data_IF_277530156603
#
_entry.id   IF_277530156603
#
_cell.length_a   1.000
_cell.length_b   1.000
_cell.length_c   1.000
_cell.angle_alpha   90.00
_cell.angle_beta   90.00
_cell.angle_gamma   90.00
#
_symmetry.space_group_name_H-M   'P 1'
#
loop_
_entity.id
_entity.type
_entity.pdbx_description
1 polymer ?
#
# COMPACT_ATOMS: atom_id res chain seq x y z
N UNK A 1 -19.71 -36.11 -19.98
CA UNK A 1 -18.71 -37.18 -19.57
C UNK A 1 -18.16 -38.35 -20.78
N UNK A 2 -17.12 -38.88 -20.63
CA UNK A 2 -16.26 -38.48 -19.32
C UNK A 2 -15.48 -37.28 -20.02
N UNK A 3 -13.99 -37.00 -19.37
CA UNK A 3 -13.05 -37.89 -18.42
C UNK A 3 -11.62 -36.97 -18.43
N UNK A 4 -10.92 -37.29 -17.44
CA UNK A 4 -9.94 -36.94 -17.16
C UNK A 4 -8.57 -37.11 -18.18
N UNK A 5 -7.38 -36.46 -18.38
CA UNK A 5 -5.91 -36.98 -18.06
C UNK A 5 -5.23 -35.33 -18.24
N UNK A 6 -4.02 -35.91 -17.50
CA UNK A 6 -2.77 -34.62 -16.85
C UNK A 6 -1.27 -34.95 -17.37
N UNK A 7 -0.77 -34.93 -17.76
CA UNK A 7 0.90 -35.18 -18.38
C UNK A 7 1.60 -34.19 -18.50
N UNK A 8 3.10 -33.90 -17.89
CA UNK A 8 3.76 -33.81 -17.08
C UNK A 8 4.61 -32.49 -16.99
N UNK A 9 5.33 -32.54 -15.61
CA UNK A 9 6.34 -31.70 -15.69
C UNK A 9 7.94 -31.98 -16.50
N UNK A 10 8.63 -31.03 -17.35
CA UNK A 10 9.78 -30.76 -18.21
C UNK A 10 10.83 -31.90 -16.99
N UNK A 11 11.59 -32.38 -17.37
CA UNK A 11 12.59 -32.93 -16.88
C UNK A 11 13.96 -32.88 -18.23
N UNK A 12 15.06 -32.16 -17.49
CA UNK A 12 16.18 -32.08 -18.35
C UNK A 12 17.30 -32.59 -18.37
N UNK A 13 17.78 -33.13 -19.50
CA UNK A 13 18.92 -33.82 -19.52
C UNK A 13 20.06 -33.81 -20.78
N UNK A 14 20.89 -33.86 -21.32
CA UNK A 14 21.73 -34.23 -22.69
C UNK A 14 23.09 -34.02 -22.18
N UNK A 15 24.24 -34.31 -22.92
CA UNK A 15 24.79 -35.69 -22.02
C UNK A 15 26.14 -35.31 -22.05
N UNK A 16 26.65 -36.84 -21.84
CA UNK A 16 28.25 -36.76 -21.21
C UNK A 16 28.87 -38.14 -22.26
N UNK A 17 30.46 -37.73 -22.94
CA UNK A 17 30.80 -38.70 -23.72
C UNK A 17 32.76 -38.22 -23.11
N UNK A 18 33.23 -39.46 -22.43
CA UNK A 18 34.37 -40.25 -22.94
C UNK A 18 35.44 -39.83 -23.73
N UNK A 19 36.42 -40.50 -23.27
CA UNK A 19 37.28 -40.94 -22.71
C UNK A 19 38.13 -40.98 -21.59
N UNK A 20 38.96 -41.35 -20.98
CA UNK A 20 39.95 -42.75 -20.77
C UNK A 20 40.88 -42.65 -19.32
N UNK A 21 41.31 -43.74 -19.40
CA UNK A 21 42.17 -44.51 -18.15
C UNK A 21 43.36 -44.28 -18.85
N UNK A 22 44.34 -43.97 -17.03
CA UNK A 22 45.19 -44.86 -16.10
C UNK A 22 45.09 -45.04 -14.75
N UNK A 23 46.05 -46.02 -14.29
CA UNK A 23 46.20 -46.82 -13.22
C UNK A 23 46.92 -46.29 -11.80
N UNK A 24 46.39 -46.09 -10.81
CA UNK A 24 47.65 -46.25 -9.67
C UNK A 24 47.11 -46.57 -8.34
N UNK A 25 47.35 -47.23 -7.29
CA UNK A 25 47.13 -47.71 -5.73
C UNK A 25 47.74 -46.85 -5.05
N UNK A 26 47.26 -46.22 -3.88
CA UNK A 26 47.88 -45.89 -2.39
C UNK A 26 46.25 -45.66 -1.37
N UNK A 27 46.00 -46.92 -0.71
CA UNK A 27 46.01 -46.47 0.98
C UNK A 27 45.55 -45.17 1.82
N UNK A 28 44.29 -45.08 2.29
CA UNK A 28 44.84 -44.67 3.51
C UNK A 28 43.19 -43.36 3.97
N UNK A 29 42.55 -44.00 5.20
CA UNK A 29 41.85 -43.28 6.24
C UNK A 29 40.99 -42.20 5.68
N UNK A 30 39.69 -42.55 5.35
CA UNK A 30 38.29 -41.98 5.19
C UNK A 30 38.09 -41.15 6.64
N UNK A 31 38.54 -40.04 7.41
CA UNK A 31 38.04 -39.62 8.46
C UNK A 31 36.75 -39.26 8.55
N UNK A 32 36.18 -39.54 9.64
CA UNK A 32 34.12 -39.06 8.76
C UNK A 32 34.25 -37.32 9.36
N UNK A 33 33.63 -36.81 8.59
CA UNK A 33 33.24 -35.63 8.88
C UNK A 33 32.17 -35.73 9.40
N UNK A 34 32.60 -34.95 10.86
CA UNK A 34 31.35 -34.54 11.61
C UNK A 34 29.73 -33.67 11.37
N UNK A 35 28.21 -34.73 10.96
CA UNK A 35 27.99 -33.78 10.68
C UNK A 35 27.38 -32.34 11.47
N UNK A 36 27.94 -31.01 10.48
CA UNK A 36 27.95 -29.85 11.34
C UNK A 36 26.09 -29.33 11.91
N UNK A 37 26.45 -28.62 12.45
CA UNK A 37 24.99 -27.83 13.05
C UNK A 37 24.19 -27.65 11.63
N UNK A 38 23.17 -27.84 11.53
CA UNK A 38 22.20 -27.47 10.65
C UNK A 38 21.74 -25.89 10.67
N UNK A 39 22.60 -25.14 9.80
CA UNK A 39 21.76 -23.53 9.91
C UNK A 39 20.59 -23.20 10.33
N UNK A 40 20.52 -22.72 11.14
CA UNK A 40 18.78 -22.36 11.72
C UNK A 40 18.53 -21.44 11.04
N UNK A 41 17.33 -21.16 10.56
CA UNK A 41 16.49 -20.64 8.99
C UNK A 41 16.79 -19.25 8.90
N UNK A 42 16.90 -18.82 7.79
CA UNK A 42 17.44 -16.98 7.17
C UNK A 42 15.98 -16.32 7.80
N UNK A 43 15.33 -16.81 8.73
CA UNK A 43 14.29 -15.65 9.36
C UNK A 43 15.28 -14.67 9.89
N UNK A 44 16.42 -14.71 9.95
CA UNK A 44 17.16 -13.47 10.78
C UNK A 44 17.49 -12.26 9.68
N UNK A 45 16.64 -12.81 8.62
CA UNK A 45 16.58 -11.74 7.55
C UNK A 45 15.81 -10.60 7.57
N UNK A 46 14.57 -10.82 8.22
CA UNK A 46 13.69 -9.49 8.80
C UNK A 46 14.23 -8.62 9.76
N UNK A 47 13.70 -7.36 9.17
CA UNK A 47 13.65 -6.53 10.54
C UNK A 47 12.88 -6.28 11.21
N UNK A 48 13.69 -5.86 12.68
CA UNK A 48 12.60 -5.94 13.77
C UNK A 48 12.47 -4.94 14.48
N UNK A 49 11.23 -5.21 14.87
CA UNK A 49 10.49 -4.09 15.88
C UNK A 49 11.31 -3.90 17.17
N UNK A 50 11.50 -2.59 17.79
CA UNK A 50 11.45 -2.82 19.07
C UNK A 50 11.09 -3.59 20.57
N UNK A 51 11.23 -4.18 21.27
CA UNK A 51 10.94 -5.25 22.39
C UNK A 51 9.38 -4.58 22.79
N UNK A 52 9.20 -3.85 23.17
CA UNK A 52 7.98 -3.39 23.41
C UNK A 52 6.42 -3.65 22.37
N UNK A 53 6.70 -3.40 21.31
CA UNK A 53 6.22 -4.69 20.09
C UNK A 53 5.81 -5.89 20.82
N UNK A 54 6.43 -6.69 21.62
CA UNK A 54 6.19 -7.76 21.87
C UNK A 54 5.20 -7.64 23.31
N UNK A 55 5.02 -6.64 23.75
CA UNK A 55 4.02 -6.55 25.32
C UNK A 55 2.96 -7.15 24.99
N UNK A 56 1.89 -7.54 25.71
CA UNK A 56 0.48 -8.36 25.82
C UNK A 56 -0.51 -7.03 25.65
N UNK A 57 -0.25 -5.43 26.29
CA UNK A 57 -0.73 -4.82 25.94
C UNK A 57 -0.54 -3.78 24.86
N UNK A 58 0.38 -3.98 24.41
CA UNK A 58 1.06 -3.37 23.13
C UNK A 58 -0.35 -4.34 21.50
N UNK A 59 0.46 -5.41 21.77
CA UNK A 59 -0.73 -6.24 20.97
C UNK A 59 -2.06 -6.05 20.91
N UNK A 60 -2.77 -5.81 21.92
CA UNK A 60 -4.10 -5.20 21.86
C UNK A 60 -4.65 -4.05 21.47
N UNK A 61 -3.36 -3.36 21.36
CA UNK A 61 -3.80 -1.96 20.45
C UNK A 61 -3.48 -2.13 18.76
N UNK A 62 -2.55 -2.89 18.67
CA UNK A 62 -1.87 -3.10 17.69
C UNK A 62 -2.96 -4.04 16.35
N UNK A 63 -4.18 -4.72 17.46
CA UNK A 63 -5.30 -5.22 17.10
C UNK A 63 -6.06 -4.49 16.40
N UNK A 64 -6.97 -3.69 16.84
CA UNK A 64 -7.74 -2.75 16.43
C UNK A 64 -7.21 -1.74 16.02
N UNK A 65 -5.84 -1.14 16.05
CA UNK A 65 -5.35 -0.46 14.98
C UNK A 65 -5.10 -0.85 13.30
N UNK A 66 -4.70 -1.73 13.73
CA UNK A 66 -4.82 -3.04 11.98
C UNK A 66 -5.62 -3.40 11.70
N UNK A 67 -6.93 -3.41 12.29
CA UNK A 67 -8.05 -3.84 11.64
C UNK A 67 -8.72 -2.38 11.01
N UNK A 68 -8.52 -1.43 12.05
CA UNK A 68 -8.40 -0.23 11.48
C UNK A 68 -7.65 0.48 9.90
N UNK A 69 -6.66 -0.11 10.15
CA UNK A 69 -6.20 0.20 8.87
C UNK A 69 -6.57 -0.72 7.52
N UNK A 70 -7.06 -2.01 7.84
CA UNK A 70 -7.62 -3.22 7.04
C UNK A 70 -8.63 -2.41 6.20
N UNK A 71 -9.82 -2.13 7.27
CA UNK A 71 -11.01 -1.79 7.08
C UNK A 71 -10.78 -0.30 5.97
N UNK A 72 -9.78 0.81 6.38
CA UNK A 72 -9.73 1.62 5.63
C UNK A 72 -8.83 1.14 4.23
N UNK A 73 -7.97 0.49 4.08
CA UNK A 73 -7.63 0.21 2.81
C UNK A 73 -8.36 -0.68 1.73
N UNK A 74 -8.90 -1.75 2.48
CA UNK A 74 -10.28 -2.27 1.67
C UNK A 74 -11.21 -1.34 0.90
N UNK A 75 -11.68 -0.40 1.87
CA UNK A 75 -12.51 0.79 1.03
C UNK A 75 -11.87 1.55 0.25
N UNK A 76 -10.70 2.02 0.18
CA UNK A 76 -9.79 2.91 -0.28
C UNK A 76 -9.40 1.84 -1.76
N UNK A 77 -9.29 0.54 -1.87
CA UNK A 77 -9.15 -0.16 -3.14
C UNK A 77 -9.70 -0.93 -3.58
N UNK A 78 -11.40 -0.37 -3.03
CA UNK A 78 -12.50 -1.22 -3.63
C UNK A 78 -12.90 -3.12 -3.09
N UNK A 79 -12.13 -3.56 -2.20
CA UNK A 79 -12.52 -4.83 -1.43
C UNK A 79 -13.19 -4.93 -0.73
N UNK A 80 -14.09 -5.62 -1.61
CA UNK A 80 -15.85 -6.18 -0.11
C UNK A 80 -15.49 -7.48 0.44
N UNK A 81 -16.53 -7.66 1.48
CA UNK A 81 -16.44 -8.76 1.83
C UNK A 81 -15.09 -9.55 2.79
N UNK A 82 -14.35 -8.73 2.87
CA UNK A 82 -13.41 -8.82 4.07
C UNK A 82 -13.63 -9.53 4.92
N UNK A 83 -13.23 -11.12 5.51
CA UNK A 83 -13.59 -11.80 6.62
C UNK A 83 -12.58 -10.74 7.92
N UNK A 84 -11.58 -10.47 7.59
CA UNK A 84 -10.46 -9.74 8.68
C UNK A 84 -11.28 -8.26 9.16
N UNK A 85 -11.74 -7.19 8.13
CA UNK A 85 -12.84 -6.23 8.57
C UNK A 85 -14.04 -6.45 9.77
N UNK A 86 -14.83 -8.02 9.47
CA UNK A 86 -16.27 -7.88 10.07
C UNK A 86 -15.52 -7.87 11.51
N UNK A 87 -16.37 -6.77 12.36
CA UNK A 87 -16.95 -7.10 13.68
C UNK A 87 -18.97 -7.04 13.28
N UNK A 88 -19.05 -8.47 13.36
CA UNK A 88 -20.22 -8.82 13.34
C UNK A 88 -21.07 -8.36 14.76
N UNK A 89 -21.33 -7.20 14.75
CA UNK A 89 -22.30 -6.23 16.20
C UNK A 89 -23.41 -6.27 15.27
N UNK A 90 -23.84 -7.62 14.40
CA UNK A 90 -25.25 -7.36 14.07
C UNK A 90 -26.83 -6.70 14.53
N UNK A 91 -27.40 -5.98 13.96
CA UNK A 91 -28.31 -5.03 14.89
C UNK A 91 -29.29 -6.62 15.21
N UNK A 92 -29.45 -7.16 16.13
CA UNK A 92 -30.32 -8.25 16.37
C UNK A 92 -30.59 -8.31 18.27
N UNK A 93 -31.14 -7.30 18.53
CA UNK A 93 -31.74 -7.39 19.80
C UNK A 93 -31.45 -8.15 21.25
N UNK A 94 -31.46 -7.05 22.31
CA UNK A 94 -31.49 -7.01 23.72
C UNK A 94 -30.36 -8.01 24.24
N UNK A 95 -29.80 -7.47 25.40
CA UNK A 95 -29.19 -8.60 26.42
C UNK A 95 -27.38 -7.56 27.01
N UNK A 96 -28.04 -6.80 27.93
CA UNK A 96 -27.00 -6.83 29.38
C UNK A 96 -26.29 -7.74 29.71
N UNK A 97 -25.30 -8.04 29.19
CA UNK A 97 -24.18 -8.61 30.40
C UNK A 97 -22.50 -7.89 30.72
N UNK A 98 -22.05 -8.34 32.14
CA UNK A 98 -20.85 -8.04 32.04
C UNK A 98 -20.32 -8.96 31.61
N UNK A 99 -19.72 -8.93 30.77
CA UNK A 99 -18.67 -9.76 30.55
C UNK A 99 -16.80 -9.63 30.36
N UNK A 100 -16.04 -10.05 31.26
CA UNK A 100 -14.71 -9.77 31.13
C UNK A 100 -13.97 -9.72 29.72
N UNK A 101 -12.99 -8.06 29.57
CA UNK A 101 -12.71 -7.71 28.00
C UNK A 101 -11.75 -8.99 27.38
N UNK A 102 -12.06 -9.92 26.88
CA UNK A 102 -12.05 -10.71 25.78
C UNK A 102 -11.41 -9.79 24.73
N UNK A 103 -10.27 -9.73 23.94
CA UNK A 103 -10.14 -8.95 23.04
C UNK A 103 -10.75 -9.33 21.69
N UNK A 104 -11.21 -9.02 20.34
CA UNK A 104 -11.29 -8.95 19.10
C UNK A 104 -10.94 -10.64 18.87
N UNK A 105 -12.13 -11.75 18.58
CA UNK A 105 -12.00 -12.40 17.61
C UNK A 105 -12.42 -13.08 16.64
N UNK A 106 -11.49 -13.61 15.53
CA UNK A 106 -12.77 -13.68 13.85
C UNK A 106 -12.61 -14.90 13.96
N UNK A 107 -13.41 -15.44 13.91
CA UNK A 107 -13.63 -16.82 12.96
C UNK A 107 -13.81 -16.82 12.04
N UNK A 108 -12.79 -17.73 11.66
CA UNK A 108 -12.65 -18.52 10.06
C UNK A 108 -13.55 -19.98 9.61
N UNK A 109 -14.56 -19.67 9.05
CA UNK A 109 -15.24 -20.73 8.57
C UNK A 109 -14.50 -21.34 7.53
N UNK A 110 -13.73 -22.01 7.63
CA UNK A 110 -12.84 -23.00 6.03
C UNK A 110 -13.65 -24.73 5.88
N UNK A 111 -13.07 -24.48 5.29
CA UNK A 111 -14.09 -25.75 4.10
C UNK A 111 -14.09 -27.22 4.67
N UNK A 112 -13.10 -27.60 5.90
CA UNK A 112 -13.01 -28.65 6.52
C UNK A 112 -12.82 -28.30 8.04
N UNK A 113 -12.69 -26.80 8.23
CA UNK A 113 -12.44 -26.69 10.49
C UNK A 113 -13.08 -25.37 10.38
N UNK A 114 -13.27 -25.21 11.34
CA UNK A 114 -13.67 -23.66 12.11
C UNK A 114 -12.48 -23.20 12.48
N UNK A 115 -11.88 -22.12 13.09
CA UNK A 115 -10.36 -21.37 13.63
C UNK A 115 -10.88 -20.34 14.21
N UNK A 116 -10.82 -19.76 15.06
CA UNK A 116 -10.64 -18.53 15.94
C UNK A 116 -9.31 -18.45 15.47
N UNK A 117 -9.48 -17.20 15.47
CA UNK A 117 -8.11 -16.18 15.80
C UNK A 117 -8.28 -15.25 17.07
N UNK A 118 -7.75 -15.15 17.53
CA UNK A 118 -7.33 -14.12 18.65
C UNK A 118 -6.00 -13.79 18.99
N UNK A 119 -5.41 -12.37 19.91
CA UNK A 119 -4.35 -12.19 20.18
C UNK A 119 -3.32 -12.04 19.01
N UNK A 120 -1.87 -12.64 19.41
CA UNK A 120 -1.04 -12.68 18.34
C UNK A 120 -1.49 -13.65 17.04
N UNK A 121 -2.11 -14.42 16.94
CA UNK A 121 -2.32 -14.77 15.49
C UNK A 121 -3.23 -13.91 14.56
N UNK A 122 -4.25 -13.50 15.80
CA UNK A 122 -4.96 -12.38 14.86
C UNK A 122 -3.87 -11.43 14.10
N UNK A 123 -3.63 -10.78 15.22
CA UNK A 123 -2.58 -9.45 14.91
C UNK A 123 -1.65 -10.12 13.70
N UNK A 124 -0.52 -11.21 13.58
CA UNK A 124 0.16 -11.30 13.07
C UNK A 124 -0.61 -11.55 11.43
N UNK A 125 -1.93 -12.38 11.90
CA UNK A 125 -2.88 -12.24 10.23
C UNK A 125 -3.09 -10.69 9.67
N UNK A 126 -3.38 -9.67 10.35
CA UNK A 126 -3.50 -8.75 10.19
C UNK A 126 -2.53 -7.97 9.29
N UNK A 127 -1.41 -8.37 10.06
CA UNK A 127 -0.11 -7.36 9.90
C UNK A 127 0.56 -7.76 8.12
N UNK A 128 -0.16 -9.19 8.23
CA UNK A 128 0.54 -9.82 7.13
C UNK A 128 -0.05 -9.63 5.86
N UNK A 129 -1.65 -9.31 6.23
CA UNK A 129 -2.79 -8.77 5.46
C UNK A 129 -2.39 -7.63 4.69
N UNK A 130 -1.99 -6.67 5.37
CA UNK A 130 -1.66 -5.18 5.31
C UNK A 130 -0.05 -5.51 4.23
N UNK A 131 0.85 -5.88 5.00
CA UNK A 131 1.64 -5.98 3.89
C UNK A 131 1.29 -6.55 2.61
N UNK A 132 1.09 -8.10 2.96
CA UNK A 132 0.72 -8.49 0.94
C UNK A 132 -0.59 -8.11 0.04
N UNK A 133 -1.87 -7.40 0.61
CA UNK A 133 -2.50 -6.88 -0.01
C UNK A 133 -2.62 -5.39 -0.28
N UNK A 134 -1.95 -4.35 0.63
CA UNK A 134 -1.57 -2.85 0.83
C UNK A 134 -0.45 -2.84 0.92
N UNK A 135 0.74 -3.23 0.54
CA UNK A 135 2.22 -2.84 0.68
C UNK A 135 2.37 -2.31 1.60
N UNK A 136 1.90 -2.26 3.14
CA UNK A 136 2.10 -1.79 4.66
C UNK A 136 2.65 -2.50 5.54
N UNK A 137 3.91 -1.84 5.90
CA UNK A 137 5.11 -2.43 6.90
C UNK A 137 4.72 -1.83 7.91
N UNK A 138 3.66 -2.64 8.83
CA UNK A 138 3.05 -2.01 10.21
C UNK A 138 3.92 -1.46 11.05
N UNK A 139 5.09 -2.37 11.25
CA UNK A 139 6.18 -1.95 12.56
C UNK A 139 7.13 -0.98 11.37
N UNK A 140 7.33 -1.23 10.37
CA UNK A 140 8.07 -0.32 9.83
C UNK A 140 7.89 1.48 9.36
N UNK A 141 6.55 1.84 9.45
CA UNK A 141 5.73 2.92 9.64
C UNK A 141 5.70 3.85 8.38
N UNK A 142 6.01 2.51 7.16
CA UNK A 142 5.80 2.76 5.60
C UNK A 142 4.56 2.32 4.85
N UNK A 143 4.12 2.68 3.86
CA UNK A 143 3.45 2.39 3.19
C UNK A 143 3.77 2.17 1.81
N UNK A 144 3.61 1.14 0.79
CA UNK A 144 4.83 1.43 -0.79
C UNK A 144 3.34 0.79 -1.78
N UNK A 145 3.67 1.55 -2.79
CA UNK A 145 2.94 0.75 -4.17
C UNK A 145 3.16 -0.82 -4.44
N UNK A 146 4.98 -1.19 -4.50
CA UNK A 146 5.14 -2.45 -4.27
C UNK A 146 6.12 -3.01 -3.67
N UNK A 147 5.21 -3.41 -2.58
CA UNK A 147 5.90 -3.82 -1.43
C UNK A 147 6.89 -5.07 -1.61
N UNK A 148 8.01 -4.98 -1.27
CA UNK A 148 9.40 -5.95 -1.81
C UNK A 148 10.06 -6.19 -0.36
N UNK A 149 10.44 -7.71 -0.07
CA UNK A 149 11.40 -8.12 0.79
C UNK A 149 10.93 -8.17 1.67
N UNK A 150 11.18 -7.92 3.37
CA UNK A 150 10.57 -7.94 4.33
C UNK A 150 10.05 -6.97 4.84
N UNK A 151 8.35 -7.41 5.45
CA UNK A 151 8.53 -6.33 6.55
C UNK A 151 8.62 -6.42 7.76
N UNK A 152 8.79 -5.25 8.73
CA UNK A 152 9.68 -5.38 9.97
C UNK A 152 8.87 -7.07 10.57
N UNK A 153 9.45 -7.38 11.96
CA UNK A 153 8.58 -8.50 12.84
C UNK A 153 9.28 -8.05 13.94
N UNK A 154 8.33 -8.19 15.22
CA UNK A 154 8.24 -8.10 16.23
C UNK A 154 9.94 -9.07 16.71
N UNK A 155 10.54 -8.97 17.46
CA UNK A 155 11.61 -9.85 17.96
C UNK A 155 11.14 -10.87 19.15
N UNK A 156 12.04 -12.21 19.05
CA UNK A 156 11.43 -13.23 19.63
C UNK A 156 12.49 -13.46 20.80
N UNK A 157 11.90 -13.87 21.77
CA UNK A 157 12.80 -14.29 23.13
C UNK A 157 12.33 -12.78 23.92
N UNK A 158 12.94 -13.09 25.45
CA UNK A 158 12.76 -12.04 26.41
C UNK A 158 13.92 -11.30 26.90
N UNK A 159 14.39 -10.38 25.48
CA UNK A 159 15.55 -9.64 25.70
C UNK A 159 14.87 -8.31 26.59
N UNK A 160 14.85 -7.86 27.47
CA UNK A 160 14.58 -6.85 28.01
C UNK A 160 15.16 -5.80 28.91
N UNK A 161 16.34 -4.93 27.80
CA UNK A 161 17.30 -4.46 28.05
C UNK A 161 17.38 -3.38 27.13
N UNK A 162 15.63 -2.58 26.57
CA UNK A 162 16.00 -1.34 26.34
C UNK A 162 15.44 -0.31 27.12
N UNK A 163 15.77 0.73 27.76
CA UNK A 163 15.32 1.79 28.05
C UNK A 163 14.13 2.21 28.19
N UNK A 164 13.10 2.21 29.08
CA UNK A 164 11.70 2.05 28.85
C UNK A 164 10.94 3.58 28.10
N UNK A 165 11.90 4.93 28.60
CA UNK A 165 11.45 6.00 27.60
C UNK A 165 11.32 5.74 26.03
N UNK A 166 12.61 5.17 25.19
CA UNK A 166 12.68 4.60 23.98
C UNK A 166 11.77 4.21 23.38
N UNK A 167 11.05 3.01 24.18
CA UNK A 167 9.85 1.96 23.82
C UNK A 167 8.53 3.34 23.78
N UNK A 168 8.52 4.00 24.78
CA UNK A 168 6.95 4.79 25.05
C UNK A 168 6.97 5.54 23.93
N UNK A 169 8.25 6.35 23.20
CA UNK A 169 8.21 7.31 22.30
C UNK A 169 8.28 6.57 20.89
N UNK A 170 8.46 5.59 21.02
CA UNK A 170 8.32 4.85 19.58
C UNK A 170 7.21 4.25 19.46
N UNK A 171 6.29 4.04 20.23
CA UNK A 171 4.75 3.70 20.83
C UNK A 171 4.00 4.46 20.10
N UNK A 172 4.19 6.20 20.56
CA UNK A 172 3.84 7.20 20.30
C UNK A 172 3.85 7.81 18.91
N UNK A 173 5.44 7.57 18.54
CA UNK A 173 5.70 7.48 17.05
C UNK A 173 4.45 6.86 16.18
N UNK A 174 4.48 5.49 16.28
CA UNK A 174 3.79 4.41 15.83
C UNK A 174 2.20 4.68 15.67
N UNK A 175 1.58 5.30 16.83
CA UNK A 175 0.01 5.54 16.59
C UNK A 175 0.14 6.50 15.92
N UNK A 176 0.89 7.40 16.28
CA UNK A 176 0.67 8.62 15.68
C UNK A 176 0.63 8.93 14.07
N UNK A 177 1.53 7.77 13.51
CA UNK A 177 1.93 7.93 12.37
C UNK A 177 0.83 7.34 11.29
N UNK A 178 -0.20 6.05 12.25
CA UNK A 178 -1.20 5.16 11.32
C UNK A 178 -2.47 5.72 12.02
N UNK A 179 -2.45 7.03 13.13
CA UNK A 179 -3.83 7.66 13.35
C UNK A 179 -3.56 8.99 12.34
N UNK A 180 -2.60 9.32 11.51
CA UNK A 180 -2.43 9.91 10.47
C UNK A 180 -3.36 9.29 9.03
N UNK A 181 -2.38 8.38 8.89
CA UNK A 181 -2.88 7.73 7.39
C UNK A 181 -4.32 7.14 7.67
N UNK A 182 -4.97 7.19 9.06
CA UNK A 182 -6.38 6.62 9.10
C UNK A 182 -7.71 7.78 9.01
N UNK A 183 -6.30 8.84 8.94
CA UNK A 183 -7.63 10.12 8.99
C UNK A 183 -7.43 10.62 7.62
N UNK A 184 -6.39 10.57 6.84
CA UNK A 184 -5.73 11.15 5.50
C UNK A 184 -6.47 10.80 4.58
N UNK A 185 -6.31 10.74 3.45
CA UNK A 185 -6.58 9.93 2.32
C UNK A 185 -5.56 8.71 1.39
N UNK A 186 -5.81 8.11 0.41
CA UNK A 186 -4.19 7.38 -0.25
C UNK A 186 -3.37 7.83 -0.17
N UNK A 187 -2.22 7.87 -0.23
CA UNK A 187 -1.23 8.89 -0.79
C UNK A 187 -0.78 9.12 -2.01
N UNK A 188 -1.14 7.72 -3.26
CA UNK A 188 -1.29 7.52 -4.56
C UNK A 188 -2.36 8.81 -4.85
N UNK A 189 -3.80 8.29 -4.24
CA UNK A 189 -4.79 9.32 -5.25
C UNK A 189 -4.75 11.10 -4.63
N UNK A 190 -4.14 11.18 -3.51
CA UNK A 190 -3.66 12.60 -3.18
C UNK A 190 -2.86 12.80 -4.61
N UNK A 191 -1.75 11.91 -5.05
CA UNK A 191 -0.87 12.32 -5.62
C UNK A 191 -1.10 12.53 -6.90
N UNK A 192 -2.35 11.99 -7.42
CA UNK A 192 -3.54 12.45 -8.65
C UNK A 192 -3.95 13.48 -8.95
N UNK A 193 -3.80 14.43 -7.37
CA UNK A 193 -4.49 15.95 -7.14
C UNK A 193 -5.51 16.28 -8.48
N UNK A 194 -7.09 15.04 -8.59
CA UNK A 194 -7.73 14.96 -9.47
C UNK A 194 -8.18 16.11 -9.23
N UNK A 195 -9.12 16.09 -8.64
CA UNK A 195 -9.80 17.83 -7.44
C UNK A 195 -9.31 18.68 -7.99
N UNK A 196 -8.03 19.09 -7.78
CA UNK A 196 -7.27 19.91 -8.57
C UNK A 196 -7.31 20.51 -9.77
N UNK A 197 -7.33 19.19 -10.63
CA UNK A 197 -6.86 18.93 -12.15
C UNK A 197 -8.81 19.58 -12.54
N UNK A 198 -9.76 18.53 -11.94
CA UNK A 198 -11.01 18.77 -12.46
C UNK A 198 -11.93 20.50 -12.31
N UNK A 199 -11.06 20.47 -11.67
CA UNK A 199 -11.42 22.53 -11.05
C UNK A 199 -11.11 23.29 -12.23
N UNK A 200 -9.77 23.16 -12.27
CA UNK A 200 -9.14 23.99 -13.42
C UNK A 200 -9.79 23.89 -14.29
N UNK A 201 -10.15 22.53 -15.07
CA UNK A 201 -10.88 21.98 -16.40
C UNK A 201 -12.17 23.02 -15.91
N UNK A 202 -13.09 22.51 -15.21
CA UNK A 202 -14.01 23.39 -15.17
C UNK A 202 -13.67 24.97 -15.56
N UNK A 203 -12.93 25.86 -15.11
CA UNK A 203 -12.81 27.43 -15.18
C UNK A 203 -11.77 27.41 -16.22
N UNK A 204 -10.86 27.11 -16.69
CA UNK A 204 -10.74 27.25 -18.20
C UNK A 204 -11.85 26.98 -19.17
N UNK A 205 -12.65 25.72 -18.63
CA UNK A 205 -13.59 25.58 -19.86
C UNK A 205 -15.09 26.90 -19.88
N UNK A 206 -14.83 27.74 -19.00
CA UNK A 206 -16.24 28.49 -18.91
C UNK A 206 -16.28 29.83 -20.08
N UNK A 207 -14.90 30.22 -20.62
CA UNK A 207 -15.02 30.97 -22.05
C UNK A 207 -15.50 29.92 -23.25
N UNK A 208 -15.71 28.40 -23.00
CA UNK A 208 -16.08 27.45 -23.76
C UNK A 208 -17.47 27.32 -23.62
N UNK A 209 -18.19 28.07 -22.54
CA UNK A 209 -19.70 27.87 -22.18
C UNK A 209 -20.65 29.28 -22.88
N UNK A 210 -21.12 29.18 -24.38
CA UNK A 210 -21.66 30.25 -24.86
C UNK A 210 -23.54 30.44 -24.02
N UNK A 211 -23.21 31.50 -23.32
CA UNK A 211 -24.46 31.54 -23.12
C UNK A 211 -25.72 32.50 -23.74
N UNK A 212 -26.51 32.16 -24.52
CA UNK A 212 -27.46 32.62 -24.82
C UNK A 212 -28.81 32.90 -25.08
N UNK A 213 -29.63 33.77 -25.07
CA UNK A 213 -31.14 33.96 -24.67
C UNK A 213 -31.70 33.37 -25.97
N UNK A 214 -33.03 32.87 -25.11
CA UNK A 214 -33.96 32.19 -25.69
C UNK A 214 -35.46 32.87 -25.22
N UNK A 215 -36.17 33.16 -26.13
CA UNK A 215 -37.04 33.75 -25.95
C UNK A 215 -38.32 32.91 -25.56
N UNK A 216 -38.18 32.03 -25.67
CA UNK A 216 -39.40 30.54 -25.04
C UNK A 216 -38.91 30.21 -23.73
N UNK A 217 -37.70 30.17 -23.38
CA UNK A 217 -36.99 29.42 -22.99
C UNK A 217 -36.18 29.82 -21.75
N UNK A 218 -35.92 31.23 -22.00
CA UNK A 218 -34.80 32.06 -21.14
C UNK A 218 -33.49 31.77 -21.74
N UNK A 219 -32.50 31.23 -21.02
CA UNK A 219 -31.20 30.97 -20.84
C UNK A 219 -31.23 29.88 -21.66
N UNK A 220 -29.98 29.50 -22.92
CA UNK A 220 -29.92 28.31 -22.88
C UNK A 220 -27.99 28.56 -23.44
N UNK A 221 -27.45 27.28 -22.96
CA UNK A 221 -25.93 27.16 -23.24
C UNK A 221 -25.10 26.07 -24.00
N UNK A 222 -24.76 26.95 -25.29
CA UNK A 222 -23.89 26.61 -26.13
C UNK A 222 -22.39 26.19 -25.99
N UNK A 223 -22.19 24.85 -26.52
CA UNK A 223 -20.55 24.53 -26.60
C UNK A 223 -20.15 25.37 -27.81
N UNK A 224 -18.94 25.69 -26.91
CA UNK A 224 -17.25 26.88 -27.60
C UNK A 224 -16.72 26.24 -28.17
N UNK A 225 -16.69 24.81 -28.41
CA UNK A 225 -15.41 24.23 -29.48
C UNK A 225 -15.83 24.23 -31.19
N UNK A 226 -14.18 24.39 -31.15
CA UNK A 226 -14.53 24.69 -33.01
C UNK A 226 -15.71 23.32 -34.00
N UNK A 227 -16.28 24.06 -34.36
CA UNK A 227 -17.13 23.03 -35.11
C UNK A 227 -18.73 22.67 -34.38
N UNK A 228 -18.26 23.13 -33.27
CA UNK A 228 -19.15 22.70 -32.36
C UNK A 228 -20.89 22.84 -32.26
N UNK A 229 -21.95 23.01 -32.79
CA UNK A 229 -23.65 23.36 -32.29
C UNK A 229 -24.08 23.12 -31.86
N UNK A 230 -23.86 22.23 -30.55
CA UNK A 230 -24.83 21.74 -29.32
C UNK A 230 -25.46 22.81 -28.83
N UNK A 231 -26.52 22.48 -28.57
CA UNK A 231 -27.19 23.75 -26.97
C UNK A 231 -27.85 22.91 -25.97
N UNK A 232 -27.74 23.39 -24.63
CA UNK A 232 -28.36 22.81 -23.56
C UNK A 232 -29.02 23.60 -22.84
N UNK A 233 -29.70 23.35 -21.64
CA UNK A 233 -30.84 24.12 -20.86
C UNK A 233 -29.51 24.41 -19.51
N UNK A 234 -28.36 24.07 -19.40
CA UNK A 234 -27.67 24.58 -18.17
C UNK A 234 -26.45 24.64 -18.74
N UNK A 235 -25.09 25.40 -17.87
CA UNK A 235 -23.84 25.22 -18.09
C UNK A 235 -22.95 23.91 -18.12
N UNK A 236 -23.34 23.30 -16.99
CA UNK A 236 -23.11 21.98 -16.50
C UNK A 236 -23.33 21.05 -17.49
N UNK A 237 -23.96 21.21 -18.33
CA UNK A 237 -23.94 19.68 -18.99
C UNK A 237 -23.41 20.22 -20.57
N UNK A 238 -22.83 21.84 -20.88
CA UNK A 238 -22.08 21.85 -21.68
C UNK A 238 -20.33 21.53 -20.89
N UNK A 239 -20.11 22.02 -19.46
CA UNK A 239 -19.15 21.11 -19.15
C UNK A 239 -18.73 19.72 -19.29
N UNK A 240 -19.70 19.16 -18.70
CA UNK A 240 -20.06 17.40 -19.49
C UNK A 240 -19.52 17.03 -21.03
N UNK A 241 -20.65 17.86 -21.91
CA UNK A 241 -20.39 17.86 -22.85
C UNK A 241 -18.73 17.61 -23.81
N UNK A 242 -18.22 19.22 -23.14
CA UNK A 242 -16.64 19.38 -23.08
C UNK A 242 -15.77 18.28 -22.90
N UNK A 243 -15.77 17.56 -21.69
CA UNK A 243 -15.11 16.61 -21.20
C UNK A 243 -15.66 15.48 -21.67
N UNK A 244 -16.90 14.87 -22.04
CA UNK A 244 -16.80 13.45 -23.01
C UNK A 244 -16.97 13.99 -24.76
N UNK A 245 -16.77 14.78 -25.06
CA UNK A 245 -16.83 15.21 -26.71
C UNK A 245 -15.32 16.14 -27.59
N UNK A 246 -15.19 16.95 -26.40
CA UNK A 246 -13.62 17.88 -26.96
C UNK A 246 -12.84 17.36 -26.01
N UNK A 247 -12.27 15.93 -25.61
CA UNK A 247 -11.32 15.73 -24.73
C UNK A 247 -9.77 16.82 -25.36
N UNK A 248 -9.63 16.48 -26.17
CA UNK A 248 -8.19 17.44 -26.80
C UNK A 248 -8.58 18.57 -26.07
N UNK A 249 -9.14 19.14 -26.86
CA UNK A 249 -9.39 20.75 -25.80
C UNK A 249 -9.33 20.89 -24.29
N UNK A 250 -10.35 19.60 -23.39
CA UNK A 250 -9.46 19.66 -22.24
C UNK A 250 -8.12 19.19 -21.61
N UNK A 251 -7.15 18.73 -22.63
CA UNK A 251 -6.06 18.57 -22.33
C UNK A 251 -5.54 19.27 -22.95
N UNK A 252 -5.76 20.18 -24.12
CA UNK A 252 -4.71 21.52 -23.85
C UNK A 252 -5.28 22.59 -22.86
N UNK A 253 -6.08 22.80 -22.51
CA UNK A 253 -6.40 23.70 -21.39
C UNK A 253 -5.81 23.28 -20.27
N UNK A 254 -5.88 21.96 -19.64
CA UNK A 254 -5.09 21.81 -18.27
C UNK A 254 -3.84 21.21 -18.50
N UNK A 255 -3.19 20.99 -19.78
CA UNK A 255 -1.94 20.85 -19.52
C UNK A 255 -0.87 21.72 -19.01
N UNK A 256 -0.51 22.66 -18.40
CA UNK A 256 0.55 23.48 -17.43
C UNK A 256 -0.08 22.87 -16.18
N UNK A 257 -1.54 22.67 -15.28
CA UNK A 257 -1.92 22.38 -14.14
C UNK A 257 -1.19 20.54 -14.36
N UNK A 258 -1.25 20.19 -14.78
CA UNK A 258 -1.28 18.52 -14.77
C UNK A 258 0.73 18.90 -15.02
N UNK A 259 0.97 19.86 -15.94
CA UNK A 259 3.03 19.82 -15.86
C UNK A 259 3.59 20.20 -14.71
N UNK A 260 2.79 21.14 -14.18
CA UNK A 260 2.76 21.92 -12.64
C UNK A 260 3.05 20.46 -11.62
N UNK A 261 2.07 19.89 -11.86
CA UNK A 261 1.71 19.07 -10.82
C UNK A 261 2.42 17.60 -10.49
N UNK A 262 3.14 17.83 -12.26
CA UNK A 262 3.95 16.48 -12.26
C UNK A 262 5.27 16.73 -11.86
N UNK A 263 5.26 17.95 -11.85
CA UNK A 263 6.79 18.73 -11.59
C UNK A 263 6.61 18.70 -9.82
N UNK A 264 5.60 19.04 -9.47
CA UNK A 264 5.41 19.03 -7.87
C UNK A 264 6.17 17.87 -7.15
N UNK A 265 5.20 16.97 -7.52
CA UNK A 265 5.02 15.37 -7.18
C UNK A 265 6.51 14.87 -7.62
N UNK A 266 7.47 15.03 -8.42
CA UNK A 266 8.36 14.74 -8.94
C UNK A 266 9.68 15.42 -7.78
N UNK A 267 9.10 16.44 -7.38
CA UNK A 267 10.28 17.26 -6.80
C UNK A 267 10.38 16.99 -5.06
N UNK A 268 9.09 16.60 -5.01
CA UNK A 268 8.80 16.35 -3.00
C UNK A 268 8.63 14.50 -2.58
N UNK A 269 9.17 13.67 -4.03
CA UNK A 269 9.16 12.28 -3.72
C UNK A 269 10.72 12.18 -3.45
N UNK A 270 10.77 11.24 -1.76
CA UNK A 270 12.26 10.90 -1.34
C UNK A 270 13.21 10.02 -2.30
N UNK A 271 12.26 9.31 -3.38
CA UNK A 271 12.90 8.40 -3.66
C UNK A 271 13.40 8.53 -5.17
N UNK A 272 12.71 9.72 -5.72
CA UNK A 272 12.92 10.02 -7.03
C UNK A 272 13.98 9.98 -7.52
N UNK A 273 14.28 9.04 -9.17
CA UNK A 273 15.68 9.05 -9.94
C UNK A 273 15.83 9.84 -10.82
N UNK A 274 17.32 10.26 -9.46
CA UNK A 274 18.26 11.29 -9.75
C UNK A 274 18.72 12.09 -8.25
N UNK A 275 18.28 11.72 -7.31
CA UNK A 275 18.68 12.19 -6.01
C UNK A 275 17.79 13.49 -5.67
N UNK A 276 18.21 14.29 -5.14
CA UNK A 276 17.64 15.60 -4.37
C UNK A 276 18.01 16.63 -5.28
N UNK A 277 16.67 17.42 -5.61
CA UNK A 277 16.51 17.90 -7.24
C UNK A 277 17.31 18.94 -6.82
N UNK A 278 18.14 19.98 -7.61
CA UNK A 278 19.39 20.80 -7.46
C UNK A 278 18.55 22.12 -6.90
N UNK A 279 17.31 22.38 -7.27
CA UNK A 279 16.71 23.39 -6.65
C UNK A 279 16.38 23.21 -5.02
N UNK A 280 16.88 21.92 -4.47
CA UNK A 280 16.46 21.68 -3.30
C UNK A 280 17.73 21.67 -2.56
N UNK A 281 18.89 22.02 -3.12
CA UNK A 281 20.04 21.77 -2.59
C UNK A 281 20.48 23.66 -1.62
N UNK A 282 20.64 23.44 -0.39
CA UNK A 282 20.76 24.01 0.24
C UNK A 282 22.12 24.72 -0.13
N UNK A 283 21.87 26.26 -0.86
CA UNK A 283 23.44 27.31 -1.26
C UNK A 283 24.31 27.14 -0.03
N UNK A 284 25.16 26.24 -0.53
CA UNK A 284 26.78 25.84 0.22
C UNK A 284 27.45 26.86 0.31
N UNK A 285 27.22 28.04 1.19
CA UNK A 285 28.05 29.09 0.87
C UNK A 285 29.92 28.88 0.98
N UNK A 286 30.23 28.92 0.09
CA UNK A 286 31.68 28.96 -0.35
C UNK A 286 32.59 30.74 0.04
N UNK A 287 32.10 30.40 1.48
CA UNK A 287 33.40 31.64 2.22
C UNK A 287 34.78 30.98 2.04
N UNK A 288 35.23 31.28 0.62
CA UNK A 288 36.52 31.42 -0.03
C UNK A 288 37.26 32.12 1.23
N UNK A 289 37.91 31.76 2.11
CA UNK A 289 39.25 32.81 3.40
C UNK A 289 39.82 32.48 1.95
N UNK A 290 40.15 33.31 1.82
CA UNK A 290 41.37 34.47 1.30
C UNK A 290 42.28 34.60 2.59
N UNK A 291 43.16 34.44 2.52
CA UNK A 291 44.64 34.80 3.28
C UNK A 291 45.47 36.03 2.55
#
# INVERSE_FOLDING_TARGET
TPGVNSVPSNKSGLPSDQTSDDEAEASGNRRRHARGPVKENDFSAAPKAPPVSSEPRRIHIDIEQAQALVRKLDSEKGIEDNILCSVDNDKTGSGKSHGGSVGPIIIIRGLASVKGLEGVELLDTLITYLWRIHGLDYYGMSETNEAKGFRHVRPEGKSYEETTKSGTDWEKKLDSFWQERLRGQDPLELMTAKEKIDAAAIEALDPHVRKIRDEKYGWKYGCGAKGCTKLFHASEFVHKHLKLKHPELVMELTSKVREDLYFENYINDPDAPGGTPVMQQPQVSLMLYVM
#
